data_IF_441128695895
#
_entry.id   IF_441128695895
#
_cell.length_a   1.000
_cell.length_b   1.000
_cell.length_c   1.000
_cell.angle_alpha   90.00
_cell.angle_beta   90.00
_cell.angle_gamma   90.00
#
_symmetry.space_group_name_H-M   'P 1'
#
loop_
_entity.id
_entity.type
_entity.pdbx_description
1 polymer ?
#
# COMPACT_ATOMS: atom_id res chain seq x y z
N UNK A 1 -15.46 24.26 0.98
CA UNK A 1 -14.92 22.96 1.14
C UNK A 1 -16.20 22.10 1.23
N UNK A 2 -16.52 21.05 0.11
CA UNK A 2 -17.68 20.38 0.07
C UNK A 2 -18.00 19.05 1.46
N UNK A 3 -19.76 19.42 1.56
CA UNK A 3 -19.78 18.30 2.48
C UNK A 3 -20.03 16.84 1.99
N UNK A 4 -18.98 16.46 1.08
CA UNK A 4 -18.44 15.01 0.33
C UNK A 4 -18.16 13.92 1.85
N UNK A 5 -17.98 14.58 3.42
CA UNK A 5 -17.83 13.68 4.53
C UNK A 5 -19.04 13.09 5.07
N UNK A 6 -20.31 13.75 4.65
CA UNK A 6 -21.60 13.05 5.08
C UNK A 6 -22.07 12.81 4.01
N UNK A 7 -21.95 12.31 2.81
CA UNK A 7 -22.33 11.69 1.81
C UNK A 7 -22.25 10.34 2.20
N UNK A 8 -23.56 9.42 2.00
CA UNK A 8 -23.39 8.42 2.37
C UNK A 8 -22.53 7.56 1.36
N UNK A 9 -22.07 7.60 0.55
CA UNK A 9 -20.84 6.93 -0.27
C UNK A 9 -19.61 6.92 0.55
N UNK A 10 -19.14 7.88 1.06
CA UNK A 10 -18.04 8.70 1.04
C UNK A 10 -17.24 7.11 2.07
N UNK A 11 -18.28 6.73 3.11
CA UNK A 11 -17.58 5.63 3.90
C UNK A 11 -16.60 4.73 2.97
N UNK A 12 -17.60 4.15 1.72
CA UNK A 12 -17.79 3.32 1.08
C UNK A 12 -17.87 2.01 2.02
N UNK A 13 -16.87 0.91 2.09
CA UNK A 13 -17.66 -0.26 2.63
C UNK A 13 -17.19 -0.08 4.43
N UNK A 14 -17.10 0.80 4.78
CA UNK A 14 -16.80 1.40 6.34
C UNK A 14 -17.75 2.27 6.83
N UNK A 15 -19.20 2.47 6.09
CA UNK A 15 -20.29 3.47 6.47
C UNK A 15 -20.91 3.37 7.64
N UNK A 16 -20.53 1.72 8.88
CA UNK A 16 -20.97 1.39 9.29
C UNK A 16 -22.63 1.95 9.97
N UNK A 17 -23.08 1.76 8.96
CA UNK A 17 -24.72 2.22 9.14
C UNK A 17 -25.28 0.98 10.14
N UNK A 18 -26.39 1.86 10.73
CA UNK A 18 -26.89 1.16 12.09
C UNK A 18 -27.62 -0.06 11.71
N UNK A 19 -27.58 -1.38 12.65
CA UNK A 19 -27.71 -2.69 12.45
C UNK A 19 -29.55 -2.23 13.15
N UNK A 20 -29.86 -1.60 13.90
CA UNK A 20 -30.66 -1.74 14.77
C UNK A 20 -32.20 -1.94 14.23
N UNK A 21 -32.39 -1.39 12.91
CA UNK A 21 -33.85 -1.11 12.33
C UNK A 21 -34.08 -2.88 11.43
N UNK A 22 -33.26 -3.82 11.79
CA UNK A 22 -33.49 -5.31 11.20
C UNK A 22 -33.46 -6.50 12.23
N UNK A 23 -33.33 -7.51 11.36
CA UNK A 23 -33.22 -9.13 12.39
C UNK A 23 -32.10 -9.07 12.82
N UNK A 24 -30.37 -8.22 12.76
CA UNK A 24 -29.52 -8.59 13.23
C UNK A 24 -29.51 -7.47 14.24
N UNK A 25 -30.28 -6.52 14.48
CA UNK A 25 -30.76 -5.62 15.38
C UNK A 25 -30.76 -6.11 16.86
N UNK A 26 -31.93 -7.26 16.64
CA UNK A 26 -32.44 -8.20 17.53
C UNK A 26 -31.17 -8.71 18.24
N UNK A 27 -30.12 -9.52 18.10
CA UNK A 27 -29.31 -9.92 17.85
C UNK A 27 -28.03 -9.40 19.02
N UNK A 28 -27.68 -8.52 18.28
CA UNK A 28 -26.66 -7.67 18.99
C UNK A 28 -27.26 -6.70 19.76
N UNK A 29 -28.60 -6.12 19.82
CA UNK A 29 -28.67 -5.36 20.87
C UNK A 29 -28.03 -5.55 22.35
N UNK A 30 -27.42 -4.55 22.73
CA UNK A 30 -26.76 -4.15 23.71
C UNK A 30 -25.66 -5.23 24.33
N UNK A 31 -24.74 -5.88 22.76
CA UNK A 31 -24.10 -6.52 22.97
C UNK A 31 -22.54 -5.39 23.08
N UNK A 32 -21.18 -5.71 23.14
CA UNK A 32 -20.44 -5.33 23.10
C UNK A 32 -19.94 -3.90 23.61
N UNK A 33 -20.70 -3.66 24.30
CA UNK A 33 -20.50 -2.22 25.70
C UNK A 33 -19.28 -1.87 25.64
N UNK A 34 -18.77 -3.07 26.07
CA UNK A 34 -17.22 -2.45 26.54
C UNK A 34 -15.53 -2.85 25.80
N UNK A 35 -14.78 -2.13 25.59
CA UNK A 35 -13.49 -2.84 25.35
C UNK A 35 -12.73 -2.55 25.64
N UNK A 36 -11.69 -3.51 25.44
CA UNK A 36 -10.28 -3.58 26.20
C UNK A 36 -8.89 -4.07 25.20
N UNK A 37 -7.98 -2.82 25.15
CA UNK A 37 -6.74 -2.91 24.14
C UNK A 37 -5.73 -3.03 25.34
N UNK A 38 -4.78 -4.15 25.37
CA UNK A 38 -3.55 -4.37 25.61
C UNK A 38 -2.51 -4.35 24.92
N UNK A 39 -2.97 -3.39 23.80
CA UNK A 39 -1.55 -4.12 22.54
C UNK A 39 -1.53 -2.17 23.20
N UNK A 40 0.25 -1.93 23.21
CA UNK A 40 0.38 -0.67 23.92
C UNK A 40 1.36 0.02 22.65
N UNK A 41 1.47 -0.56 21.44
CA UNK A 41 2.10 0.16 20.50
C UNK A 41 1.55 0.96 19.64
N UNK A 42 2.04 1.49 18.97
CA UNK A 42 1.66 2.76 17.65
C UNK A 42 0.57 2.88 17.29
N UNK A 43 -0.02 1.16 17.08
CA UNK A 43 -1.24 1.36 16.15
C UNK A 43 -2.76 1.09 17.21
N UNK A 44 -2.18 1.28 18.68
CA UNK A 44 -3.63 1.34 19.70
C UNK A 44 -4.61 2.48 18.97
N UNK A 45 -3.88 3.42 19.27
CA UNK A 45 -5.01 4.65 18.59
C UNK A 45 -5.94 4.50 17.64
N UNK A 46 -5.70 4.23 16.67
CA UNK A 46 -6.16 3.71 15.62
C UNK A 46 -7.12 2.77 15.83
N UNK A 47 -6.73 1.59 16.20
CA UNK A 47 -7.96 0.04 16.58
C UNK A 47 -8.53 0.88 17.69
N UNK A 48 -8.10 1.78 18.99
CA UNK A 48 -9.19 2.39 19.42
C UNK A 48 -10.62 3.32 18.87
N UNK A 49 -10.10 4.52 18.04
CA UNK A 49 -10.86 5.26 17.27
C UNK A 49 -11.69 4.19 16.54
N UNK A 50 -11.05 2.97 16.09
CA UNK A 50 -12.07 2.24 14.92
C UNK A 50 -12.88 1.41 15.83
N UNK A 51 -12.64 0.78 16.74
CA UNK A 51 -13.85 0.16 17.44
C UNK A 51 -14.79 1.03 18.28
N UNK A 52 -14.66 1.85 18.66
CA UNK A 52 -15.57 3.77 18.66
C UNK A 52 -16.66 3.73 17.48
N UNK A 53 -15.84 3.77 16.84
CA UNK A 53 -16.79 4.36 15.11
C UNK A 53 -17.78 3.34 14.94
N UNK A 54 -16.87 1.90 14.62
CA UNK A 54 -17.61 0.92 14.29
C UNK A 54 -18.90 0.13 15.03
N UNK A 55 -18.76 -0.04 16.56
CA UNK A 55 -19.54 -0.24 17.32
C UNK A 55 -20.72 0.68 17.47
N UNK A 56 -19.56 2.17 17.66
CA UNK A 56 -20.82 3.26 17.86
C UNK A 56 -21.64 3.30 16.97
N UNK A 57 -21.16 3.36 15.42
CA UNK A 57 -22.20 3.38 14.54
C UNK A 57 -23.35 2.37 14.20
N UNK A 58 -22.70 0.92 14.17
CA UNK A 58 -23.34 -0.51 13.91
C UNK A 58 -24.37 -0.37 15.15
N UNK A 59 -24.21 -0.24 16.59
CA UNK A 59 -24.88 -0.10 17.72
C UNK A 59 -25.92 0.81 18.09
N UNK A 60 -25.28 1.98 18.15
CA UNK A 60 -26.05 3.00 18.04
C UNK A 60 -25.50 3.69 19.60
N UNK A 61 -24.92 2.70 20.33
CA UNK A 61 -23.67 3.34 21.25
C UNK A 61 -22.09 3.38 21.29
N UNK A 62 -21.63 3.89 21.70
CA UNK A 62 -20.29 3.65 21.81
C UNK A 62 -20.07 2.97 23.29
N UNK A 63 -19.31 1.97 22.78
CA UNK A 63 -18.62 1.24 23.87
C UNK A 63 -17.72 2.11 25.00
N UNK A 64 -17.54 1.55 26.52
CA UNK A 64 -16.80 2.06 27.45
C UNK A 64 -15.45 1.43 27.24
N UNK A 65 -14.42 2.28 27.22
CA UNK A 65 -12.96 1.52 26.88
C UNK A 65 -12.51 1.41 28.80
N UNK A 66 -12.23 0.24 28.99
CA UNK A 66 -11.72 -0.27 30.32
C UNK A 66 -10.21 -1.05 30.16
N UNK A 67 -9.65 -0.82 31.72
CA UNK A 67 -8.51 -0.90 31.21
C UNK A 67 -7.62 -2.52 30.49
N UNK A 68 -6.41 -2.33 30.64
CA UNK A 68 -5.60 -3.02 29.18
C UNK A 68 -5.87 -4.14 29.58
N UNK A 69 -5.97 -4.67 30.99
CA UNK A 69 -6.44 -6.31 31.74
C UNK A 69 -7.91 -6.29 32.04
N UNK A 70 -8.90 -6.35 31.69
CA UNK A 70 -10.03 -5.55 31.74
C UNK A 70 -10.48 -7.60 31.43
N UNK A 71 -10.65 -8.16 31.91
CA UNK A 71 -10.73 -9.64 31.15
C UNK A 71 -12.72 -9.99 30.48
N UNK A 72 -13.05 -8.67 31.38
CA UNK A 72 -14.80 -8.29 31.31
C UNK A 72 -14.98 -8.07 30.27
N UNK A 73 -14.36 -7.71 29.71
CA UNK A 73 -14.61 -6.55 28.63
C UNK A 73 -15.64 -6.98 27.41
N UNK A 74 -16.48 -6.98 26.65
CA UNK A 74 -17.04 -7.69 26.06
C UNK A 74 -16.39 -7.75 24.42
N UNK A 75 -15.30 -6.61 23.84
CA UNK A 75 -14.39 -6.75 23.25
C UNK A 75 -12.86 -6.85 23.60
N UNK A 76 -11.56 -7.62 23.02
CA UNK A 76 -10.57 -7.59 23.95
C UNK A 76 -9.28 -7.68 22.58
N UNK A 77 -8.90 -7.01 22.39
CA UNK A 77 -7.73 -6.57 21.69
C UNK A 77 -6.16 -7.25 21.93
N UNK A 78 -5.79 -8.41 22.41
CA UNK A 78 -4.52 -8.65 22.82
C UNK A 78 -3.16 -8.80 21.64
N UNK A 79 -1.86 -8.12 22.29
CA UNK A 79 -0.98 -8.25 21.60
C UNK A 79 -0.05 -9.32 22.47
N UNK A 80 0.45 -10.42 22.10
CA UNK A 80 0.91 -11.55 23.08
C UNK A 80 2.40 -11.39 22.10
N UNK A 81 3.40 -11.87 23.10
CA UNK A 81 4.22 -12.79 22.38
C UNK A 81 4.41 -13.50 21.39
N UNK A 82 5.33 -13.11 19.92
CA UNK A 82 5.16 -14.52 19.35
C UNK A 82 5.39 -16.52 19.89
N UNK A 83 4.59 -16.70 19.62
CA UNK A 83 4.33 -18.15 19.88
C UNK A 83 3.71 -19.56 19.19
N UNK A 84 4.34 -20.50 19.25
CA UNK A 84 4.10 -21.90 18.62
C UNK A 84 2.72 -21.46 18.23
N UNK A 85 2.39 -21.66 16.47
CA UNK A 85 1.21 -21.51 15.86
C UNK A 85 0.84 -19.89 15.68
N UNK A 86 1.73 -19.35 15.94
CA UNK A 86 1.28 -17.40 15.92
C UNK A 86 1.20 -17.62 14.56
N UNK A 87 0.27 -16.77 13.69
CA UNK A 87 -0.18 -16.51 12.78
C UNK A 87 0.86 -15.41 12.12
N UNK A 88 2.17 -14.59 12.77
CA UNK A 88 2.65 -14.14 12.63
C UNK A 88 2.62 -12.43 12.73
N UNK A 89 3.16 -11.58 12.97
CA UNK A 89 2.78 -9.98 13.39
C UNK A 89 2.08 -9.34 12.33
N UNK A 90 1.57 -9.74 11.61
CA UNK A 90 0.09 -9.12 10.62
C UNK A 90 -0.90 -10.02 10.37
N UNK A 91 -0.83 -11.14 11.25
CA UNK A 91 -1.60 -12.58 11.32
C UNK A 91 -2.59 -12.11 12.84
N UNK A 92 -3.92 -12.51 12.63
CA UNK A 92 -4.68 -12.51 13.81
C UNK A 92 -5.48 -13.82 13.96
N UNK A 93 -5.73 -13.95 15.30
CA UNK A 93 -6.71 -14.67 15.44
C UNK A 93 -8.14 -13.95 16.44
N UNK A 94 -9.16 -14.24 16.40
CA UNK A 94 -10.70 -13.82 16.61
C UNK A 94 -10.97 -14.94 17.04
N UNK A 95 -11.58 -14.82 18.25
CA UNK A 95 -12.36 -16.38 18.94
C UNK A 95 -13.71 -15.72 19.48
N UNK A 96 -14.91 -16.12 19.12
CA UNK A 96 -15.98 -15.68 19.87
C UNK A 96 -16.94 -16.54 20.78
N UNK A 97 -16.77 -16.31 22.34
CA UNK A 97 -16.78 -16.69 23.00
C UNK A 97 -18.69 -16.49 24.13
N UNK A 98 -19.10 -16.76 24.73
CA UNK A 98 -20.67 -16.07 25.44
C UNK A 98 -20.27 -16.81 26.88
N UNK A 99 -20.87 -15.67 27.53
CA UNK A 99 -20.64 -15.33 29.07
C UNK A 99 -21.30 -14.90 30.00
N UNK A 100 -23.01 -15.57 30.18
CA UNK A 100 -24.10 -14.81 30.76
C UNK A 100 -25.14 -14.31 29.92
N UNK A 101 -25.32 -14.50 28.52
CA UNK A 101 -25.67 -14.40 27.10
C UNK A 101 -25.24 -13.52 26.68
N UNK A 102 -24.04 -12.45 26.97
CA UNK A 102 -22.97 -11.82 26.26
C UNK A 102 -21.98 -12.37 25.42
N UNK A 103 -21.89 -12.25 24.35
CA UNK A 103 -21.11 -12.17 23.45
C UNK A 103 -19.16 -11.84 23.57
N UNK A 104 -18.59 -12.58 23.96
CA UNK A 104 -17.32 -12.12 24.27
C UNK A 104 -16.23 -12.05 22.76
N UNK A 105 -15.65 -11.07 22.07
CA UNK A 105 -14.82 -10.90 21.37
C UNK A 105 -13.47 -10.85 21.81
N UNK A 106 -12.38 -12.24 21.43
CA UNK A 106 -10.91 -11.95 21.98
C UNK A 106 -10.19 -12.13 20.59
N UNK A 107 -9.42 -10.71 19.76
CA UNK A 107 -8.39 -10.99 19.11
C UNK A 107 -7.01 -10.78 19.39
N UNK A 108 -6.30 -11.87 18.95
CA UNK A 108 -5.13 -12.01 19.79
C UNK A 108 -3.87 -12.16 17.97
N UNK A 109 -2.88 -11.12 18.15
CA UNK A 109 -1.90 -11.20 17.40
C UNK A 109 -0.50 -11.22 18.10
N UNK A 110 0.18 -10.90 17.33
CA UNK A 110 1.60 -11.06 17.83
C UNK A 110 2.51 -9.82 17.58
N UNK A 111 1.92 -8.87 16.37
CA UNK A 111 2.21 -7.62 16.01
C UNK A 111 0.99 -6.76 15.73
N UNK A 112 1.26 -5.45 16.18
CA UNK A 112 0.55 -4.34 15.50
C UNK A 112 -0.96 -4.20 14.75
N UNK A 113 -0.16 -4.51 13.86
CA UNK A 113 -0.64 -4.44 12.44
C UNK A 113 -1.65 -5.32 12.53
N UNK A 114 -1.11 -6.89 12.96
CA UNK A 114 -2.08 -8.20 12.89
C UNK A 114 -3.55 -7.57 14.16
N UNK A 115 -3.42 -6.83 15.15
CA UNK A 115 -4.39 -6.38 16.18
C UNK A 115 -5.15 -5.49 15.27
N UNK A 116 -4.74 -4.47 14.19
CA UNK A 116 -5.80 -3.95 13.63
C UNK A 116 -6.44 -4.52 12.49
N UNK A 117 -5.48 -5.30 11.52
CA UNK A 117 -6.59 -5.68 10.86
C UNK A 117 -7.53 -6.95 11.32
N UNK A 118 -7.29 -7.62 12.68
CA UNK A 118 -8.11 -8.40 13.57
C UNK A 118 -9.25 -7.30 13.75
N UNK A 119 -8.95 -6.67 14.20
CA UNK A 119 -10.15 -5.29 14.34
C UNK A 119 -10.77 -4.44 13.42
N UNK A 120 -10.47 -5.03 12.24
CA UNK A 120 -11.48 -4.36 10.87
C UNK A 120 -11.81 -6.02 10.29
N UNK A 121 -11.46 -7.20 10.41
CA UNK A 121 -12.34 -8.40 10.43
C UNK A 121 -13.03 -8.55 11.44
N UNK A 122 -13.19 -7.89 12.45
CA UNK A 122 -14.48 -8.37 13.43
C UNK A 122 -15.33 -7.25 13.09
N UNK A 123 -15.00 -5.98 12.79
CA UNK A 123 -16.01 -5.10 12.22
C UNK A 123 -16.67 -5.82 11.13
N UNK A 124 -16.27 -6.32 10.27
CA UNK A 124 -16.86 -6.33 8.99
C UNK A 124 -17.16 -7.69 8.94
N UNK A 125 -17.13 -8.23 10.29
CA UNK A 125 -18.28 -9.63 10.80
C UNK A 125 -19.27 -8.98 11.30
N UNK A 126 -19.23 -7.94 12.20
CA UNK A 126 -20.76 -7.47 12.63
C UNK A 126 -21.54 -7.04 12.16
N UNK A 127 -20.98 -5.77 10.98
CA UNK A 127 -21.57 -5.56 9.40
C UNK A 127 -22.31 -6.57 8.74
N UNK A 128 -21.69 -7.74 8.78
CA UNK A 128 -22.57 -8.66 7.64
C UNK A 128 -23.19 -9.52 8.59
N UNK A 129 -23.38 -9.51 9.96
CA UNK A 129 -24.12 -10.57 10.78
C UNK A 129 -23.67 -11.60 11.27
N UNK A 130 -22.09 -11.90 10.90
CA UNK A 130 -21.20 -13.29 11.59
C UNK A 130 -21.02 -13.72 12.68
N UNK A 131 -20.66 -12.86 13.71
CA UNK A 131 -20.44 -12.88 15.04
C UNK A 131 -21.52 -13.79 16.10
N UNK A 132 -20.95 -15.10 16.31
CA UNK A 132 -22.03 -15.62 17.25
C UNK A 132 -21.00 -17.01 17.92
N UNK A 133 -21.57 -16.92 19.28
CA UNK A 133 -20.95 -17.91 20.21
C UNK A 133 -20.10 -18.92 18.94
N UNK A 134 -18.70 -19.11 19.55
CA UNK A 134 -17.77 -20.82 18.82
C UNK A 134 -17.40 -20.04 17.81
N UNK A 135 -17.12 -18.57 17.17
CA UNK A 135 -17.03 -18.36 15.70
C UNK A 135 -14.77 -18.47 16.05
N UNK A 136 -14.47 -19.30 15.62
CA UNK A 136 -12.64 -19.01 15.26
C UNK A 136 -12.23 -18.71 14.13
N UNK A 137 -11.59 -17.85 14.22
CA UNK A 137 -11.18 -17.19 12.94
C UNK A 137 -9.57 -16.71 12.66
N UNK A 138 -8.88 -17.88 12.17
CA UNK A 138 -7.05 -17.54 12.33
C UNK A 138 -6.96 -17.26 10.97
N UNK A 139 -6.44 -15.77 10.70
CA UNK A 139 -6.07 -15.14 9.24
C UNK A 139 -4.39 -14.90 9.62
N UNK A 140 -3.77 -14.97 8.37
CA UNK A 140 -2.65 -14.29 8.20
C UNK A 140 -2.58 -13.86 6.47
N UNK A 141 -2.09 -12.64 6.12
CA UNK A 141 -1.28 -12.45 4.82
C UNK A 141 -0.91 -13.42 4.22
N UNK A 142 -0.68 -13.95 3.11
CA UNK A 142 -0.49 -14.54 2.09
C UNK A 142 1.25 -13.96 1.34
N UNK A 143 0.75 -12.79 0.84
CA UNK A 143 2.18 -11.66 0.17
C UNK A 143 2.22 -10.42 1.54
N UNK A 144 3.89 -10.27 1.76
CA UNK A 144 4.18 -9.75 2.80
C UNK A 144 4.35 -8.34 2.39
N UNK A 145 4.35 -7.62 0.92
CA UNK A 145 3.76 -6.24 0.03
C UNK A 145 2.66 -6.69 0.05
N UNK A 146 1.74 -5.25 0.27
CA UNK A 146 0.41 -5.41 -0.31
C UNK A 146 0.22 -3.87 -0.53
N UNK A 147 0.58 -3.50 -1.73
CA UNK A 147 0.45 -1.91 -2.40
C UNK A 147 -0.45 -1.47 -3.03
N UNK A 148 -0.45 0.05 -3.13
CA UNK A 148 -1.08 0.55 -3.92
C UNK A 148 -0.52 1.38 -4.77
N UNK A 149 -0.33 2.08 -5.66
CA UNK A 149 0.62 2.89 -6.56
C UNK A 149 -0.10 4.05 -7.13
N UNK A 150 -0.04 4.98 -6.92
CA UNK A 150 -0.81 6.19 -7.10
C UNK A 150 -0.20 7.11 -8.54
N UNK A 151 -0.62 7.02 -9.75
CA UNK A 151 -0.13 7.76 -10.54
C UNK A 151 -0.93 9.46 -10.58
N UNK A 152 -0.30 9.81 -9.33
CA UNK A 152 -0.73 11.51 -9.15
C UNK A 152 0.69 12.69 -9.04
N UNK A 153 -0.20 13.44 -9.83
CA UNK A 153 1.10 14.24 -10.37
C UNK A 153 1.14 15.84 -8.81
N UNK A 154 2.03 16.36 -8.69
CA UNK A 154 2.28 17.40 -7.60
C UNK A 154 1.33 18.78 -8.41
N UNK A 155 0.69 18.95 -9.28
CA UNK A 155 -0.23 19.83 -9.66
C UNK A 155 -1.59 19.60 -9.22
N UNK A 156 -1.61 18.41 -9.01
CA UNK A 156 -3.29 18.19 -8.70
C UNK A 156 -3.84 17.22 -9.36
N UNK A 157 -3.38 16.54 -11.10
CA UNK A 157 -3.21 15.85 -11.93
C UNK A 157 -3.43 14.85 -11.52
N UNK A 158 -3.85 13.28 -12.28
CA UNK A 158 -3.48 11.92 -12.13
C UNK A 158 -3.48 11.24 -13.15
N UNK A 159 -2.74 10.69 -13.63
CA UNK A 159 -2.31 9.79 -15.13
C UNK A 159 -3.14 8.96 -15.11
N UNK A 160 -4.21 8.86 -16.24
CA UNK A 160 -5.28 7.59 -16.04
C UNK A 160 -6.12 7.86 -14.92
N UNK A 161 -6.16 9.08 -14.32
CA UNK A 161 -7.71 9.20 -13.22
C UNK A 161 -8.53 9.83 -13.85
N UNK A 162 -9.86 8.86 -13.01
CA UNK A 162 -11.43 9.05 -13.98
C UNK A 162 -12.24 9.27 -12.07
N UNK A 163 -11.32 9.67 -11.24
CA UNK A 163 -12.09 9.55 -10.05
C UNK A 163 -11.68 11.12 -9.47
N UNK A 164 -11.45 12.14 -10.57
CA UNK A 164 -11.28 13.95 -9.92
C UNK A 164 -9.97 13.93 -9.69
N UNK A 165 -9.39 14.80 -8.96
CA UNK A 165 -7.71 15.22 -8.84
C UNK A 165 -7.10 14.35 -7.70
N UNK A 166 -5.87 14.90 -7.35
CA UNK A 166 -5.43 13.69 -6.35
C UNK A 166 -5.89 14.12 -4.87
N UNK A 167 -5.55 13.60 -4.22
CA UNK A 167 -6.33 13.67 -2.96
C UNK A 167 -4.97 13.72 -2.00
N UNK A 168 -4.01 14.39 -2.50
CA UNK A 168 -2.81 14.56 -1.75
C UNK A 168 -2.16 15.77 -2.30
N UNK A 169 -2.13 16.24 -3.40
CA UNK A 169 -1.52 16.84 -4.12
C UNK A 169 -2.34 18.31 -4.48
N UNK A 170 -1.74 19.47 -4.68
CA UNK A 170 -2.76 20.40 -5.27
C UNK A 170 -2.19 21.58 -5.89
N UNK A 171 -1.37 22.05 -6.73
CA UNK A 171 -0.77 23.01 -6.76
C UNK A 171 0.89 23.39 -6.56
N UNK A 172 1.52 21.91 -6.76
CA UNK A 172 2.55 21.52 -6.39
C UNK A 172 2.84 21.51 -4.96
N UNK A 173 1.64 21.85 -3.96
CA UNK A 173 1.58 21.67 -2.45
C UNK A 173 0.61 20.53 -1.99
N UNK A 174 0.95 20.26 -0.49
CA UNK A 174 0.12 19.25 0.25
C UNK A 174 -1.17 19.64 -0.03
N UNK A 175 -2.20 19.06 -0.06
CA UNK A 175 -3.77 19.00 0.34
C UNK A 175 -4.23 19.96 1.95
N UNK A 176 -4.98 20.79 2.07
CA UNK A 176 -5.33 21.22 3.41
C UNK A 176 -5.74 20.52 4.02
N UNK A 177 -6.58 19.18 3.66
CA UNK A 177 -7.67 18.62 4.19
C UNK A 177 -7.10 17.08 4.40
N UNK A 178 -5.77 17.11 5.07
CA UNK A 178 -5.34 15.51 5.47
C UNK A 178 -5.82 14.77 6.13
N UNK A 179 -7.11 15.26 6.60
CA UNK A 179 -8.52 13.92 7.55
C UNK A 179 -9.02 13.23 6.12
N UNK A 180 -8.69 13.60 4.68
CA UNK A 180 -9.13 12.65 3.69
C UNK A 180 -8.15 11.85 3.62
N UNK A 181 -6.73 12.18 3.58
CA UNK A 181 -6.03 11.07 3.54
C UNK A 181 -5.93 10.22 4.87
N UNK A 182 -6.09 10.37 6.03
CA UNK A 182 -6.54 9.62 7.09
C UNK A 182 -7.65 8.57 6.99
N UNK A 183 -8.64 9.56 6.44
CA UNK A 183 -10.06 8.05 5.96
C UNK A 183 -9.28 7.34 4.58
N UNK A 184 -8.39 7.84 4.27
CA UNK A 184 -7.97 6.76 2.51
C UNK A 184 -7.13 5.50 3.24
N UNK A 185 -6.07 6.22 4.75
CA UNK A 185 -5.82 5.21 5.43
C UNK A 185 -6.29 4.03 6.00
N UNK A 186 -7.47 4.22 6.61
CA UNK A 186 -8.09 3.75 6.97
C UNK A 186 -8.64 2.78 6.04
N UNK A 187 -9.41 2.87 4.96
CA UNK A 187 -9.58 2.24 3.82
C UNK A 187 -8.67 1.41 3.51
N UNK A 188 -7.70 1.67 3.26
CA UNK A 188 -6.17 0.50 2.42
C UNK A 188 -6.50 -0.66 4.20
N UNK A 189 -5.79 0.39 5.42
CA UNK A 189 -5.85 -1.13 6.32
C UNK A 189 -6.70 -1.76 6.40
N UNK A 190 -8.18 -1.30 6.16
CA UNK A 190 -9.15 -2.47 6.29
C UNK A 190 -9.20 -3.19 5.60
N UNK A 191 -8.49 -3.65 4.44
CA UNK A 191 -8.72 -4.58 3.60
C UNK A 191 -7.10 -5.09 3.60
N UNK A 192 -6.38 -4.91 4.56
CA UNK A 192 -4.97 -5.50 4.43
C UNK A 192 -3.63 -4.45 4.06
N UNK A 193 -4.20 -3.69 2.89
CA UNK A 193 -3.08 -3.01 2.27
C UNK A 193 -2.08 -2.27 2.61
N UNK A 194 -0.63 -2.73 3.17
CA UNK A 194 0.14 -2.15 4.07
C UNK A 194 1.50 -1.18 3.42
N UNK A 195 1.25 -0.76 2.48
CA UNK A 195 2.12 -0.18 1.70
C UNK A 195 1.08 0.90 0.37
N UNK A 196 1.72 2.11 -0.08
CA UNK A 196 1.70 3.01 -0.81
C UNK A 196 2.49 3.99 -1.94
N UNK A 197 2.78 3.75 -2.80
CA UNK A 197 3.40 4.83 -3.41
C UNK A 197 2.50 6.10 -3.87
N UNK A 198 3.19 7.55 -3.46
CA UNK A 198 1.70 8.17 -3.43
C UNK A 198 2.08 8.82 -4.67
N UNK A 199 3.05 9.18 -5.50
CA UNK A 199 3.40 10.01 -6.35
C UNK A 199 3.62 9.24 -7.97
N UNK A 200 3.33 10.00 -9.16
CA UNK A 200 3.58 9.00 -9.80
C UNK A 200 4.83 8.62 -10.54
N UNK A 201 4.53 7.20 -11.62
CA UNK A 201 5.97 6.70 -11.99
C UNK A 201 6.08 7.54 -12.83
N UNK A 202 5.52 8.23 -13.74
CA UNK A 202 6.66 9.65 -14.49
C UNK A 202 6.70 10.42 -13.77
N UNK A 203 8.10 10.51 -13.09
CA UNK A 203 8.16 11.85 -12.32
C UNK A 203 8.59 12.93 -12.63
N UNK A 204 8.37 13.96 -12.92
CA UNK A 204 8.34 15.16 -13.54
C UNK A 204 9.23 16.41 -12.10
N UNK A 205 9.72 17.75 -12.83
CA UNK A 205 10.61 18.07 -12.01
C UNK A 205 9.77 18.56 -10.66
N UNK A 206 9.01 18.74 -10.60
CA UNK A 206 8.19 18.75 -9.64
C UNK A 206 8.58 17.88 -7.88
N UNK A 207 8.29 16.55 -8.90
CA UNK A 207 7.72 15.51 -7.98
C UNK A 207 9.27 14.89 -7.86
N UNK A 208 10.33 15.41 -8.71
CA UNK A 208 11.83 14.90 -8.33
C UNK A 208 12.64 15.96 -7.25
N UNK A 209 11.78 16.84 -6.79
CA UNK A 209 11.98 17.61 -5.45
C UNK A 209 11.28 16.87 -4.50
N UNK A 210 10.83 15.55 -4.10
CA UNK A 210 10.17 15.09 -3.22
C UNK A 210 11.56 14.17 -2.34
N UNK A 211 12.51 13.89 -3.20
CA UNK A 211 13.67 13.32 -2.20
C UNK A 211 14.53 14.31 -1.65
N UNK A 212 13.99 15.97 -2.30
CA UNK A 212 14.68 16.41 -1.59
C UNK A 212 14.16 18.15 -1.34
N UNK A 213 14.06 19.57 -1.67
CA UNK A 213 13.57 20.46 -1.23
C UNK A 213 11.82 20.00 -0.45
N UNK A 214 11.38 19.24 -1.22
CA UNK A 214 10.05 19.31 -0.77
C UNK A 214 9.90 17.52 0.17
N UNK A 215 10.52 17.28 0.98
CA UNK A 215 10.39 16.24 1.81
C UNK A 215 9.13 16.41 2.95
N UNK A 216 9.44 17.87 3.44
CA UNK A 216 8.50 18.05 4.54
C UNK A 216 7.06 17.26 4.17
N UNK A 217 6.61 17.14 2.68
CA UNK A 217 5.40 16.80 2.29
C UNK A 217 5.26 15.02 2.29
N UNK A 218 6.57 14.80 2.32
CA UNK A 218 7.08 13.07 2.32
C UNK A 218 7.00 12.82 3.90
N UNK A 219 7.31 13.93 4.73
CA UNK A 219 7.07 13.27 6.26
C UNK A 219 5.86 13.67 6.59
N UNK A 220 4.60 14.15 6.15
CA UNK A 220 3.54 14.47 6.71
C UNK A 220 3.16 13.34 6.07
N UNK A 221 2.81 12.85 5.01
CA UNK A 221 2.40 11.66 4.25
C UNK A 221 2.51 10.27 5.19
N UNK A 222 3.91 10.30 5.56
CA UNK A 222 4.76 9.17 5.97
C UNK A 222 3.83 9.17 7.81
N UNK A 223 3.84 10.58 8.60
CA UNK A 223 2.50 10.32 9.85
C UNK A 223 1.69 10.13 9.49
N UNK A 224 1.11 10.24 8.35
CA UNK A 224 -0.59 9.92 8.52
C UNK A 224 -0.64 8.25 8.06
N UNK A 225 -0.04 8.15 7.26
CA UNK A 225 0.00 6.56 6.62
C UNK A 225 0.11 5.73 8.29
N UNK A 226 1.46 6.17 8.69
CA UNK A 226 2.26 5.13 9.76
C UNK A 226 1.13 5.25 11.26
N UNK A 227 0.20 6.22 11.34
CA UNK A 227 -1.51 5.73 12.04
C UNK A 227 -2.37 4.62 11.87
N UNK A 228 -1.99 4.36 10.45
CA UNK A 228 -2.72 2.46 10.40
C UNK A 228 -1.75 2.02 9.72
N UNK A 229 -0.43 1.84 10.02
CA UNK A 229 0.24 0.61 9.85
C UNK A 229 0.77 0.53 8.91
N UNK A 230 0.26 1.87 7.50
CA UNK A 230 0.94 2.08 6.28
C UNK A 230 2.42 2.61 5.94
N UNK A 231 3.17 1.53 5.40
CA UNK A 231 4.44 1.87 4.61
C UNK A 231 4.70 3.20 3.68
N UNK A 232 5.03 4.32 3.52
CA UNK A 232 4.87 5.04 2.51
C UNK A 232 6.40 4.78 1.88
N UNK A 233 6.08 5.03 0.15
CA UNK A 233 7.12 4.71 -0.77
C UNK A 233 6.80 6.17 -1.65
N UNK A 234 8.09 5.99 -2.60
CA UNK A 234 8.12 7.22 -3.68
C UNK A 234 8.41 6.92 -4.87
N UNK A 235 7.60 7.11 -6.47
CA UNK A 235 8.04 7.14 -7.40
C UNK A 235 9.19 8.09 -7.60
N UNK A 236 10.79 7.72 -8.18
CA UNK A 236 12.09 8.63 -8.15
C UNK A 236 11.96 8.57 -9.36
N UNK A 237 12.76 9.95 -10.06
CA UNK A 237 13.25 10.18 -11.61
C UNK A 237 15.12 9.54 -11.75
N UNK A 238 14.89 8.31 -11.96
CA UNK A 238 16.44 7.99 -12.02
C UNK A 238 17.32 9.18 -12.35
N UNK A 239 17.44 9.85 -13.60
CA UNK A 239 17.89 10.88 -13.73
C UNK A 239 17.86 12.11 -13.44
N UNK A 240 17.73 11.72 -11.34
CA UNK A 240 18.11 13.04 -10.48
C UNK A 240 19.28 13.16 -10.54
N UNK A 241 20.52 12.47 -10.49
CA UNK A 241 21.49 13.16 -10.57
C UNK A 241 21.43 14.21 -11.29
N UNK A 242 21.49 14.15 -12.46
CA UNK A 242 21.26 15.18 -13.94
C UNK A 242 20.56 16.95 -13.29
N UNK A 243 19.25 16.51 -13.06
CA UNK A 243 18.70 17.49 -12.16
C UNK A 243 19.37 18.54 -10.87
N UNK A 244 20.09 17.58 -10.00
CA UNK A 244 20.94 17.83 -9.14
C UNK A 244 22.36 18.26 -9.18
N UNK A 245 22.95 18.56 -10.51
CA UNK A 245 23.95 18.71 -11.10
C UNK A 245 24.90 18.16 -11.62
N UNK A 246 24.69 16.70 -11.49
CA UNK A 246 25.93 15.78 -11.91
C UNK A 246 25.81 16.07 -13.86
N UNK A 247 26.64 15.41 -14.32
CA UNK A 247 26.98 15.39 -16.10
C UNK A 247 26.24 13.59 -16.41
N UNK A 248 26.41 13.18 -15.66
CA UNK A 248 25.67 11.74 -15.81
C UNK A 248 25.12 10.96 -14.69
N UNK A 249 24.16 10.08 -15.16
CA UNK A 249 23.21 9.34 -14.21
C UNK A 249 23.98 7.97 -14.93
N UNK A 250 24.81 7.17 -15.23
CA UNK A 250 25.49 5.78 -15.26
C UNK A 250 25.03 5.09 -13.58
N UNK A 251 24.61 4.29 -13.79
CA UNK A 251 25.01 3.43 -12.47
C UNK A 251 26.69 2.84 -11.83
N UNK A 252 27.07 3.06 -12.82
CA UNK A 252 28.62 2.60 -12.87
C UNK A 252 29.21 3.74 -12.74
N UNK A 253 29.00 5.00 -12.36
CA UNK A 253 29.80 5.91 -12.61
C UNK A 253 29.96 6.41 -10.60
N UNK A 254 30.99 6.49 -10.49
CA UNK A 254 31.24 6.40 -9.28
C UNK A 254 30.95 8.08 -8.46
N UNK A 255 30.47 9.35 -9.08
CA UNK A 255 29.48 10.27 -8.56
C UNK A 255 28.30 9.82 -8.45
N UNK A 256 27.28 9.21 -9.21
CA UNK A 256 26.28 8.76 -9.61
C UNK A 256 25.95 8.26 -7.86
N UNK A 257 26.89 7.12 -7.82
CA UNK A 257 26.64 6.20 -6.69
C UNK A 257 27.00 6.78 -5.11
N UNK A 258 27.78 7.36 -5.23
CA UNK A 258 27.43 8.35 -4.32
C UNK A 258 27.00 9.46 -4.21
N UNK A 259 25.96 9.93 -4.98
CA UNK A 259 24.96 11.15 -4.57
C UNK A 259 23.81 10.42 -4.44
N UNK A 260 23.72 9.00 -4.92
CA UNK A 260 22.72 8.47 -4.60
C UNK A 260 22.86 7.71 -2.75
N UNK A 261 23.47 7.48 -2.59
CA UNK A 261 24.13 7.29 -1.19
C UNK A 261 23.48 7.98 0.00
N UNK A 262 24.24 9.47 -0.53
CA UNK A 262 24.19 10.23 0.34
C UNK A 262 22.63 11.17 0.36
N UNK A 263 21.86 10.80 -0.86
CA UNK A 263 20.64 11.24 -1.01
C UNK A 263 19.46 10.39 -0.51
N UNK A 264 20.05 9.08 -0.09
CA UNK A 264 18.96 8.40 0.62
C UNK A 264 18.90 8.16 1.71
N UNK A 265 20.55 8.74 2.21
CA UNK A 265 20.89 8.88 4.09
C UNK A 265 20.10 10.38 4.36
N UNK A 266 19.94 11.18 3.30
CA UNK A 266 19.07 12.49 4.10
C UNK A 266 17.70 11.80 3.52
N UNK A 267 17.05 11.51 2.74
CA UNK A 267 15.64 10.93 3.17
C UNK A 267 15.39 10.27 4.20
N UNK A 268 16.20 9.31 4.39
CA UNK A 268 16.06 8.18 5.84
C UNK A 268 16.09 8.96 7.06
N UNK A 269 16.79 9.87 6.85
CA UNK A 269 17.00 10.66 8.11
C UNK A 269 15.85 11.73 8.45
N UNK A 270 14.68 12.04 7.40
CA UNK A 270 13.79 12.73 7.09
C UNK A 270 11.94 11.78 8.08
N UNK A 271 12.89 10.46 7.10
CA UNK A 271 11.38 9.72 7.18
C UNK A 271 12.10 8.00 7.40
N UNK A 272 12.55 7.56 9.07
CA UNK A 272 13.36 6.25 9.60
C UNK A 272 12.68 5.32 8.75
N UNK A 273 11.03 5.24 8.33
CA UNK A 273 10.43 4.34 8.20
C UNK A 273 10.27 4.04 6.77
N UNK A 274 10.44 4.92 6.07
CA UNK A 274 10.46 4.94 4.53
C UNK A 274 10.53 3.46 3.91
N UNK A 275 9.63 3.23 3.12
CA UNK A 275 9.45 1.59 2.66
C UNK A 275 10.50 1.56 1.37
N UNK A 276 11.30 2.68 0.38
CA UNK A 276 11.91 2.20 -0.38
C UNK A 276 11.05 3.55 -1.32
N UNK A 277 11.70 2.81 -2.54
CA UNK A 277 11.55 3.43 -4.15
C UNK A 277 10.61 2.58 -5.16
N UNK A 278 9.79 2.88 -6.09
CA UNK A 278 9.53 2.54 -6.68
C UNK A 278 10.06 3.64 -8.02
N UNK A 279 10.43 2.44 -9.27
CA UNK A 279 11.24 3.37 -10.82
C UNK A 279 10.42 2.48 -11.92
N UNK A 280 10.12 3.63 -12.81
CA UNK A 280 9.87 3.63 -14.24
C UNK A 280 11.31 4.10 -14.78
N UNK A 281 12.37 3.07 -15.31
CA UNK A 281 13.35 3.45 -15.93
C UNK A 281 12.85 2.72 -17.42
N UNK A 282 14.09 3.15 -18.57
CA UNK A 282 14.31 3.19 -20.01
C UNK A 282 12.72 2.83 -20.54
N UNK A 283 11.75 3.47 -20.32
CA UNK A 283 9.97 2.92 -20.75
C UNK A 283 9.29 4.41 -21.22
N UNK A 284 8.92 4.62 -22.31
CA UNK A 284 8.38 5.42 -22.32
C UNK A 284 8.77 7.10 -22.76
N UNK A 285 10.05 6.78 -23.27
CA UNK A 285 11.11 8.32 -22.64
C UNK A 285 11.37 8.40 -21.62
N UNK A 286 11.28 7.60 -20.46
CA UNK A 286 11.78 7.56 -19.24
C UNK A 286 13.22 7.60 -19.46
N UNK A 287 14.30 8.69 -18.65
CA UNK A 287 15.52 7.84 -18.81
C UNK A 287 15.60 6.81 -18.25
N UNK A 288 17.03 5.61 -18.22
CA UNK A 288 17.04 4.15 -17.46
C UNK A 288 18.52 3.92 -17.89
N UNK A 289 19.14 2.98 -17.37
CA UNK A 289 20.12 2.34 -17.12
C UNK A 289 20.78 2.08 -19.12
N UNK A 290 19.90 2.29 -19.85
CA UNK A 290 20.39 1.26 -21.35
C UNK A 290 20.75 2.76 -22.24
N UNK A 291 20.32 3.79 -21.64
CA UNK A 291 21.11 5.49 -21.84
C UNK A 291 22.56 5.82 -21.59
N UNK A 292 22.86 4.87 -20.77
CA UNK A 292 24.38 4.70 -20.44
C UNK A 292 25.02 3.29 -20.92
N UNK A 293 24.53 2.42 -21.79
CA UNK A 293 25.04 1.09 -21.97
C UNK A 293 24.70 0.15 -20.75
N UNK A 294 24.10 0.72 -19.94
CA UNK A 294 24.17 -0.68 -18.66
C UNK A 294 22.51 -1.29 -18.88
N UNK A 295 22.59 -2.47 -17.90
CA UNK A 295 21.68 -3.66 -17.70
C UNK A 295 20.56 -3.01 -16.68
N UNK A 296 19.69 -3.38 -16.57
CA UNK A 296 18.45 -2.73 -15.72
C UNK A 296 18.89 -3.58 -14.50
N UNK A 297 19.71 -4.51 -13.76
CA UNK A 297 20.33 -4.93 -12.88
C UNK A 297 21.23 -4.23 -12.35
N UNK A 298 22.10 -3.71 -13.18
CA UNK A 298 23.24 -2.55 -13.01
C UNK A 298 22.11 -0.94 -11.92
N UNK A 299 21.50 -0.87 -12.81
CA UNK A 299 20.77 0.11 -12.14
C UNK A 299 19.68 0.30 -11.13
N UNK A 300 19.06 -1.12 -11.19
CA UNK A 300 18.69 -1.38 -9.79
C UNK A 300 19.53 -1.73 -8.40
N UNK A 301 20.49 -2.56 -8.53
CA UNK A 301 21.76 -2.90 -7.89
C UNK A 301 22.12 -1.48 -7.19
N UNK A 302 22.26 -0.73 -7.54
CA UNK A 302 23.21 0.77 -7.76
C UNK A 302 21.79 1.51 -6.40
N UNK A 303 20.58 1.14 -6.89
CA UNK A 303 19.88 2.18 -5.62
C UNK A 303 19.38 1.05 -4.91
N UNK A 304 19.58 0.06 -4.77
CA UNK A 304 19.02 -1.11 -3.86
C UNK A 304 19.95 -1.24 -2.58
N UNK A 305 21.38 -0.80 -3.27
CA UNK A 305 23.06 -0.79 -2.43
C UNK A 305 22.57 0.44 -1.47
N UNK A 306 22.20 1.61 -1.93
CA UNK A 306 21.72 2.87 -1.27
C UNK A 306 21.18 2.52 -0.42
N UNK A 307 19.72 1.96 -0.48
CA UNK A 307 18.29 2.06 0.17
C UNK A 307 18.77 0.92 1.57
N UNK A 308 19.82 0.03 1.00
CA UNK A 308 19.99 -1.49 1.97
C UNK A 308 20.22 -1.25 3.35
N UNK A 309 21.50 0.00 3.56
CA UNK A 309 21.34 0.25 4.87
C UNK A 309 20.25 0.94 6.07
N UNK A 310 19.12 1.08 5.29
CA UNK A 310 17.98 1.35 5.87
C UNK A 310 16.63 0.74 6.39
N UNK A 311 17.18 -0.73 5.35
CA UNK A 311 16.21 -1.56 5.66
C UNK A 311 15.26 -1.25 4.35
N UNK A 312 15.72 -0.57 3.32
CA UNK A 312 14.96 0.35 2.26
C UNK A 312 14.60 -1.17 0.97
N UNK A 313 13.53 -1.52 0.56
CA UNK A 313 13.24 -2.10 -0.91
C UNK A 313 13.44 -1.08 -2.45
N UNK A 314 14.00 -1.78 -3.13
CA UNK A 314 13.86 -1.18 -4.42
C UNK A 314 12.56 -1.79 -5.01
N UNK A 315 11.35 -1.16 -5.65
CA UNK A 315 10.74 -1.96 -6.37
C UNK A 315 10.71 -1.05 -8.08
N UNK A 316 11.06 -2.30 -9.18
CA UNK A 316 11.77 -1.89 -10.12
C UNK A 316 10.61 -2.40 -11.37
N UNK A 317 10.01 -1.54 -12.23
CA UNK A 317 9.13 -2.30 -12.83
C UNK A 317 9.73 -2.23 -13.80
N UNK A 318 8.80 -4.02 -14.59
CA UNK A 318 9.71 -4.47 -16.05
C UNK A 318 8.66 -3.93 -17.04
N UNK A 319 8.07 -3.40 -17.00
CA UNK A 319 7.12 -2.23 -18.14
C UNK A 319 8.35 -1.30 -19.03
N UNK A 320 9.55 -2.54 -19.43
CA UNK A 320 10.10 -1.52 -20.78
C UNK A 320 9.99 -2.74 -22.35
N UNK A 321 9.76 -1.76 -22.99
CA UNK A 321 9.51 -2.14 -24.40
C UNK A 321 9.92 -0.95 -25.29
N UNK A 322 10.00 -1.55 -26.70
CA UNK A 322 10.61 -0.41 -28.20
C UNK A 322 9.33 0.05 -28.25
N UNK A 323 9.07 1.62 -27.44
CA UNK A 323 8.00 2.29 -27.85
C UNK A 323 8.11 3.26 -29.19
N UNK A 324 9.00 3.02 -29.84
CA UNK A 324 9.53 3.18 -31.38
C UNK A 324 9.32 2.34 -32.75
N UNK A 325 8.99 1.29 -32.21
CA UNK A 325 8.66 0.28 -33.11
C UNK A 325 8.09 0.75 -34.10
N UNK A 326 8.74 0.40 -35.15
CA UNK A 326 7.79 0.54 -36.85
C UNK A 326 7.36 -0.56 -36.81
N UNK A 327 5.59 -0.17 -37.48
CA UNK A 327 4.63 -0.82 -37.62
C UNK A 327 4.92 -1.65 -38.16
N UNK A 328 5.98 -2.06 -39.63
CA UNK A 328 5.77 -2.34 -40.42
C UNK A 328 7.21 -3.87 -40.48
N UNK A 329 7.52 -3.91 -38.83
CA UNK A 329 8.36 -4.90 -38.63
C UNK A 329 7.85 -5.70 -37.91
N UNK A 330 7.36 -7.15 -38.64
CA UNK A 330 7.08 -7.86 -38.23
C UNK A 330 7.01 -8.99 -37.05
N UNK A 331 8.37 -8.76 -37.36
CA UNK A 331 9.65 -9.67 -36.03
C UNK A 331 9.75 -9.46 -34.90
N UNK A 332 9.66 -7.87 -34.31
CA UNK A 332 9.96 -7.16 -33.26
C UNK A 332 8.72 -7.60 -32.68
N UNK A 333 8.02 -8.15 -31.40
CA UNK A 333 7.01 -8.39 -30.81
C UNK A 333 7.24 -7.93 -29.40
N UNK A 334 6.21 -7.03 -29.08
CA UNK A 334 6.17 -6.25 -28.00
C UNK A 334 6.19 -6.98 -26.80
N UNK A 335 5.15 -7.89 -26.84
CA UNK A 335 4.50 -8.81 -26.18
C UNK A 335 5.81 -9.80 -25.12
N UNK A 336 7.44 -9.97 -25.81
CA UNK A 336 8.49 -10.40 -25.98
C UNK A 336 9.20 -9.79 -24.90
N UNK A 337 8.87 -8.35 -24.87
CA UNK A 337 9.64 -7.49 -24.47
C UNK A 337 10.68 -7.46 -23.17
N UNK A 338 9.59 -7.83 -22.31
CA UNK A 338 9.81 -7.46 -20.82
C UNK A 338 10.59 -8.98 -20.40
N UNK A 339 10.04 -10.04 -20.89
CA UNK A 339 10.87 -11.17 -21.05
C UNK A 339 12.25 -11.07 -21.58
N UNK A 340 12.12 -10.92 -22.59
CA UNK A 340 13.51 -10.47 -23.34
C UNK A 340 14.80 -9.82 -22.51
N UNK A 341 14.37 -8.82 -21.98
CA UNK A 341 14.99 -7.38 -20.98
C UNK A 341 15.27 -8.50 -19.59
N UNK A 342 14.65 -9.35 -19.30
CA UNK A 342 14.65 -9.73 -17.61
C UNK A 342 14.96 -11.04 -17.25
N UNK A 343 14.95 -12.09 -18.03
CA UNK A 343 15.11 -13.23 -17.66
C UNK A 343 16.75 -13.79 -18.33
N UNK A 344 17.58 -12.97 -19.26
CA UNK A 344 18.66 -13.03 -18.81
C UNK A 344 19.46 -12.40 -17.16
N UNK A 345 18.65 -11.65 -16.90
CA UNK A 345 19.51 -10.88 -15.49
C UNK A 345 19.19 -11.82 -14.46
N UNK A 346 17.95 -12.68 -14.10
CA UNK A 346 17.68 -13.27 -13.15
C UNK A 346 19.08 -13.97 -12.35
N UNK A 347 18.48 -14.22 -11.08
CA UNK A 347 19.70 -14.31 -10.04
C UNK A 347 20.80 -12.97 -10.03
N UNK A 348 20.87 -11.81 -10.70
CA UNK A 348 21.72 -10.48 -10.66
C UNK A 348 20.81 -9.48 -10.02
N UNK A 349 20.07 -9.51 -9.33
CA UNK A 349 19.25 -8.08 -9.09
C UNK A 349 19.40 -8.53 -6.96
N UNK A 350 20.19 -7.83 -6.50
CA UNK A 350 19.94 -8.03 -4.86
C UNK A 350 18.83 -8.33 -4.52
N UNK A 351 19.15 -8.48 -2.65
CA UNK A 351 17.73 -9.02 -1.97
C UNK A 351 17.02 -7.78 -2.32
N UNK A 352 17.00 -7.12 -1.82
CA UNK A 352 16.22 -6.20 -1.48
C UNK A 352 15.56 -5.20 -2.60
N UNK A 353 15.96 -5.98 -4.52
CA UNK A 353 15.57 -5.40 -5.56
C UNK A 353 14.30 -6.44 -5.81
N UNK A 354 13.08 -5.80 -6.13
CA UNK A 354 11.65 -6.77 -6.24
C UNK A 354 11.33 -5.83 -8.32
N UNK A 355 11.02 -7.19 -8.63
CA UNK A 355 10.92 -7.14 -9.77
C UNK A 355 8.91 -6.71 -9.57
N UNK A 356 8.85 -6.08 -10.39
CA UNK A 356 7.02 -5.11 -10.34
C UNK A 356 7.01 -5.61 -11.97
N UNK A 357 5.64 -6.79 -12.26
CA UNK A 357 5.47 -7.19 -13.37
C UNK A 357 4.08 -7.01 -13.73
N UNK A 358 3.46 -6.37 -14.74
CA UNK A 358 2.02 -6.16 -14.60
C UNK A 358 1.70 -8.19 -15.18
N UNK A 359 0.47 -7.89 -14.61
CA UNK A 359 -0.37 -9.60 -14.89
C UNK A 359 -0.51 -10.06 -16.45
N UNK A 360 -0.09 -9.35 -17.80
CA UNK A 360 -0.08 -9.24 -18.85
C UNK A 360 1.27 -8.30 -19.73
N UNK A 361 1.82 -9.17 -20.66
CA UNK A 361 3.13 -8.77 -21.54
C UNK A 361 3.00 -7.41 -22.05
N UNK A 362 1.91 -6.97 -22.10
CA UNK A 362 1.22 -5.69 -22.89
C UNK A 362 1.22 -4.35 -22.12
N UNK A 363 0.02 -4.42 -22.11
CA UNK A 363 -0.53 -2.62 -20.85
C UNK A 363 -2.04 -3.25 -21.17
N UNK A 364 -2.41 -3.67 -19.56
CA UNK A 364 -3.74 -3.78 -19.38
C UNK A 364 -4.85 -3.97 -19.63
N UNK A 365 -4.64 -4.28 -20.90
CA UNK A 365 -5.36 -4.38 -22.05
C UNK A 365 -6.52 -5.57 -21.18
N UNK A 366 -8.35 -5.29 -21.55
CA UNK A 366 -9.48 -5.99 -21.20
C UNK A 366 -8.81 -7.48 -20.71
N UNK A 367 -8.13 -8.26 -21.79
CA UNK A 367 -7.32 -9.71 -21.71
C UNK A 367 -6.33 -9.29 -22.43
N UNK A 368 -5.39 -10.18 -21.53
CA UNK A 368 -4.23 -10.78 -21.95
C UNK A 368 -3.55 -11.93 -21.29
N UNK A 369 -2.46 -12.69 -22.08
CA UNK A 369 -2.41 -13.77 -21.12
C UNK A 369 -1.55 -13.18 -20.04
N UNK A 370 -0.86 -14.16 -19.17
CA UNK A 370 -0.51 -13.80 -17.68
C UNK A 370 1.37 -13.82 -18.84
N UNK A 371 1.86 -13.04 -17.55
CA UNK A 371 3.36 -12.62 -18.08
C UNK A 371 4.24 -13.07 -18.25
N UNK A 372 5.18 -13.82 -18.76
CA UNK A 372 6.09 -15.14 -18.91
C UNK A 372 6.86 -15.09 -18.19
N UNK A 373 7.13 -13.82 -17.45
CA UNK A 373 8.48 -13.26 -16.34
C UNK A 373 8.08 -13.87 -15.20
N UNK A 374 6.52 -14.57 -14.70
CA UNK A 374 6.19 -15.26 -13.56
C UNK A 374 6.44 -16.89 -13.90
N UNK A 375 7.16 -17.68 -12.99
CA UNK A 375 7.46 -18.38 -13.27
C UNK A 375 8.60 -18.41 -14.67
N UNK A 376 9.23 -17.61 -14.81
CA UNK A 376 9.88 -17.71 -15.81
C UNK A 376 11.35 -17.31 -15.27
N UNK A 377 11.86 -16.50 -13.68
CA UNK A 377 12.52 -16.15 -13.38
C UNK A 377 12.27 -16.69 -11.63
N UNK A 378 13.38 -17.74 -11.55
CA UNK A 378 13.19 -18.23 -10.41
C UNK A 378 14.32 -17.68 -9.06
N UNK A 379 15.34 -17.11 -9.03
CA UNK A 379 16.30 -16.48 -8.44
C UNK A 379 16.34 -14.80 -8.22
N UNK A 380 14.77 -14.39 -8.46
CA UNK A 380 14.55 -12.72 -8.60
C UNK A 380 13.36 -12.62 -7.54
N UNK A 381 13.22 -11.43 -6.97
CA UNK A 381 12.15 -10.92 -6.31
C UNK A 381 11.06 -10.62 -7.45
N UNK A 382 9.56 -11.21 -7.34
CA UNK A 382 8.39 -10.68 -8.08
C UNK A 382 7.24 -10.17 -7.22
N UNK A 383 6.68 -9.27 -7.78
CA UNK A 383 5.39 -8.27 -7.27
C UNK A 383 4.69 -8.38 -8.47
N UNK A 384 3.06 -8.65 -8.55
CA UNK A 384 2.28 -8.53 -9.67
C UNK A 384 2.11 -6.92 -9.26
N UNK A 385 1.82 -6.29 -10.47
CA UNK A 385 1.21 -5.28 -10.68
C UNK A 385 -0.13 -5.46 -11.54
N UNK A 386 -1.32 -4.90 -10.96
CA UNK A 386 -2.63 -4.84 -11.27
C UNK A 386 -3.09 -3.27 -11.86
N UNK A 387 -3.88 -3.00 -12.55
CA UNK A 387 -4.47 -1.83 -12.73
C UNK A 387 -5.85 -1.49 -12.11
N UNK A 388 -6.14 -0.68 -11.18
CA UNK A 388 -7.49 -0.83 -10.40
C UNK A 388 -8.45 0.25 -11.03
N UNK A 389 -7.12 1.76 -11.61
CA UNK A 389 -8.30 2.47 -12.22
C UNK A 389 -8.54 2.09 -14.07
N UNK A 390 -9.40 2.22 -14.36
CA UNK A 390 -10.10 1.32 -15.58
C UNK A 390 -9.80 1.94 -16.99
N UNK A 391 -8.17 2.55 -17.12
CA UNK A 391 -7.52 2.97 -18.33
C UNK A 391 -8.34 2.11 -19.30
N UNK A 392 -8.55 0.88 -19.81
CA UNK A 392 -8.56 0.13 -20.59
C UNK A 392 -9.54 -0.41 -20.46
N UNK A 393 -10.40 -0.74 -19.47
CA UNK A 393 -11.77 -1.27 -18.92
C UNK A 393 -12.88 -0.26 -18.71
N UNK A 394 -13.06 0.77 -19.30
CA UNK A 394 -13.75 1.13 -19.32
C UNK A 394 -14.34 2.63 -18.73
N UNK A 395 -13.00 3.27 -17.92
CA UNK A 395 -12.78 4.67 -17.23
C UNK A 395 -13.54 5.01 -16.27
N UNK A 396 -14.12 4.08 -15.33
CA UNK A 396 -15.25 4.14 -14.74
C UNK A 396 -16.61 4.93 -15.18
N UNK A 397 -16.77 4.91 -16.18
CA UNK A 397 -17.91 5.36 -17.11
C UNK A 397 -18.91 3.72 -17.30
N UNK A 398 -18.18 2.83 -17.42
CA UNK A 398 -18.34 1.51 -17.74
C UNK A 398 -18.40 0.75 -16.45
N UNK A 399 -19.69 -0.08 -15.52
CA UNK A 399 -19.04 -0.64 -14.58
C UNK A 399 -18.33 -2.29 -15.35
N UNK A 400 -17.23 -2.39 -14.52
CA UNK A 400 -16.15 -3.47 -14.50
C UNK A 400 -15.77 -4.13 -13.37
N UNK A 401 -15.89 -4.79 -12.74
CA UNK A 401 -15.65 -5.47 -11.53
C UNK A 401 -14.34 -6.67 -12.63
N UNK A 402 -12.87 -6.25 -11.66
CA UNK A 402 -11.70 -6.74 -11.90
C UNK A 402 -11.86 -8.13 -11.32
N UNK A 403 -12.20 -8.42 -10.59
CA UNK A 403 -11.80 -9.39 -9.48
C UNK A 403 -12.43 -11.08 -9.99
#
# INVERSE_FOLDING_TARGET
MGHFKNLQDYGCWLNYDSLEEGSLGSRYRGQFQTISISADGPLAPAINEELMRGIGGLLGREPKVLGPQAKDASVRIIRESEGEGSPGPEGYQLTVGENEGALQVVIVSSGDRGCLYGTFAFLRLLQMGEIKEGLHLTDAPKMPLRMTNHWDNLDGSVERGYAGSSIFFRDNELRQDLGRIRDYARLLASVGINSVAVNNVNVHQAETELIASRMEMVQTLAGIFREYGLTLFLSINYASPLEFGLDTADPLDAQVRAWWKDRVEKVYSRVPDLGGFLVKADSENRPGPFTYGRTQADGANMLGEALEPFGGVLIWRCFVYNCQQDWRDKKTDRATAAYDHFKPLDGQFGENVILQIKNGPMDFQVREPVSPLFGGMEATNQILELQITQEYTGQQRHLCYLV
#
